data_IF_887959389510
#
_entry.id   IF_887959389510
#
_cell.length_a   1.000
_cell.length_b   1.000
_cell.length_c   1.000
_cell.angle_alpha   90.00
_cell.angle_beta   90.00
_cell.angle_gamma   90.00
#
_symmetry.space_group_name_H-M   'P 1'
#
loop_
_entity.id
_entity.type
_entity.pdbx_description
1 polymer ?
#
# COMPACT_ATOMS: atom_id res chain seq x y z
N UNK A 1 -3.64 10.16 15.63
CA UNK A 1 -3.54 10.96 13.88
C UNK A 1 -4.98 11.74 13.80
N UNK A 2 -5.87 12.09 14.03
CA UNK A 2 -6.68 12.84 13.68
C UNK A 2 -6.29 14.23 14.31
N UNK A 3 -5.95 14.40 15.69
CA UNK A 3 -5.20 15.76 16.28
C UNK A 3 -4.00 16.08 15.42
N UNK A 4 -2.56 15.78 14.79
CA UNK A 4 -1.83 15.86 14.01
C UNK A 4 -2.69 16.41 12.66
N UNK A 5 -3.81 15.74 12.06
CA UNK A 5 -4.50 16.44 10.83
C UNK A 5 -5.23 17.01 11.03
N UNK A 6 -6.15 17.91 12.60
CA UNK A 6 -6.07 19.00 12.89
C UNK A 6 -5.27 19.93 12.74
N UNK A 7 -4.27 20.41 13.34
CA UNK A 7 -3.03 20.97 13.26
C UNK A 7 -2.51 21.48 12.33
N UNK A 8 -2.42 20.01 11.31
CA UNK A 8 -2.24 20.54 9.82
C UNK A 8 -3.11 21.52 9.00
N UNK A 9 -4.64 21.08 8.92
CA UNK A 9 -5.61 22.14 8.72
C UNK A 9 -5.77 23.77 9.05
N UNK A 10 -5.31 23.50 10.41
CA UNK A 10 -5.67 24.85 11.29
C UNK A 10 -4.03 25.56 10.73
N UNK A 11 -3.07 25.05 10.13
CA UNK A 11 -1.82 25.74 9.46
C UNK A 11 -1.97 25.65 7.97
N UNK A 12 -3.60 25.48 7.33
CA UNK A 12 -3.90 25.97 5.82
C UNK A 12 -2.71 24.42 4.99
N UNK A 13 -2.42 23.37 5.96
CA UNK A 13 -2.19 22.44 4.99
C UNK A 13 -3.24 21.51 4.43
N UNK A 14 -3.27 20.94 3.75
CA UNK A 14 -4.43 19.61 3.45
C UNK A 14 -3.19 18.28 4.17
N UNK A 15 -4.02 17.69 4.93
CA UNK A 15 -3.43 16.62 5.89
C UNK A 15 -2.94 15.54 5.09
N UNK A 16 -4.20 14.62 3.69
CA UNK A 16 -3.86 13.86 3.46
C UNK A 16 -4.43 13.62 2.09
N UNK A 17 -3.32 13.46 1.14
CA UNK A 17 -3.37 13.52 -0.55
C UNK A 17 -4.07 12.36 -0.72
N UNK A 18 -4.99 12.05 -1.28
CA UNK A 18 -5.89 10.89 -1.87
C UNK A 18 -5.87 10.76 -3.35
N UNK A 19 -6.30 9.73 -4.00
CA UNK A 19 -6.21 9.66 -5.45
C UNK A 19 -6.74 8.36 -5.82
N UNK A 20 -8.42 8.54 -6.14
CA UNK A 20 -9.61 7.82 -6.64
C UNK A 20 -9.80 7.29 -7.99
N UNK A 21 -9.52 8.57 -8.71
CA UNK A 21 -9.71 8.34 -10.00
C UNK A 21 -9.76 7.12 -10.79
N UNK A 22 -9.08 6.26 -10.49
CA UNK A 22 -8.08 5.02 -10.30
C UNK A 22 -9.35 3.94 -9.44
N UNK A 23 -10.34 3.14 -9.67
CA UNK A 23 -11.13 2.40 -8.79
C UNK A 23 -9.81 1.42 -7.78
N UNK A 24 -8.93 1.01 -8.88
CA UNK A 24 -8.40 0.17 -8.19
C UNK A 24 -7.71 0.89 -6.83
N UNK A 25 -7.29 2.26 -6.83
CA UNK A 25 -6.77 2.50 -5.83
C UNK A 25 -7.60 2.98 -4.75
N UNK A 26 -8.58 2.97 -4.76
CA UNK A 26 -9.86 2.73 -3.21
C UNK A 26 -9.94 1.38 -3.11
N UNK A 27 -10.20 0.34 -3.86
CA UNK A 27 -9.76 -0.65 -3.89
C UNK A 27 -8.71 -1.36 -2.80
N UNK A 28 -7.40 -0.90 -3.35
CA UNK A 28 -6.53 -1.12 -2.44
C UNK A 28 -6.39 -0.12 -1.20
N UNK A 29 -7.35 0.56 -0.64
CA UNK A 29 -7.48 1.75 0.21
C UNK A 29 -8.14 1.03 1.24
N UNK A 30 -9.41 -0.04 0.95
CA UNK A 30 -10.63 -0.51 1.25
C UNK A 30 -9.67 -2.03 2.18
N UNK A 31 -9.05 -2.39 1.10
CA UNK A 31 -8.24 -3.71 1.49
C UNK A 31 -7.04 -3.48 2.66
N UNK A 32 -6.34 -2.37 2.98
CA UNK A 32 -5.43 -1.80 3.78
C UNK A 32 -6.47 -1.48 5.14
N UNK A 33 -7.42 -0.87 4.78
CA UNK A 33 -8.55 -0.31 6.41
C UNK A 33 -9.15 -1.35 6.31
N UNK A 34 -9.38 -2.76 5.84
CA UNK A 34 -9.90 -4.02 6.69
C UNK A 34 -8.62 -4.42 7.53
N UNK A 35 -7.27 -4.90 6.92
CA UNK A 35 -6.50 -5.22 7.55
C UNK A 35 -6.34 -4.71 9.14
N UNK A 36 -6.34 -3.43 8.75
CA UNK A 36 -5.94 -2.58 9.71
C UNK A 36 -7.05 -2.60 11.07
N UNK A 37 -8.10 -2.26 10.40
CA UNK A 37 -9.64 -2.00 11.61
C UNK A 37 -10.69 -3.26 11.64
N UNK A 38 -10.54 -4.13 10.46
CA UNK A 38 -11.14 -5.47 11.16
C UNK A 38 -10.43 -6.57 11.21
N UNK A 39 -10.79 -6.83 12.76
CA UNK A 39 -9.67 -7.90 13.05
C UNK A 39 -10.11 -9.18 12.18
N UNK A 40 -11.53 -9.49 12.00
CA UNK A 40 -11.78 -11.09 11.41
C UNK A 40 -11.69 -10.49 10.06
N UNK A 41 -12.18 -9.15 9.65
CA UNK A 41 -12.55 -8.84 7.77
C UNK A 41 -11.74 -9.93 6.57
N UNK A 42 -10.81 -10.25 6.76
CA UNK A 42 -10.07 -10.78 6.22
C UNK A 42 -11.00 -11.82 5.44
N UNK A 43 -11.32 -12.95 7.19
CA UNK A 43 -11.89 -13.82 6.93
C UNK A 43 -14.09 -13.79 6.64
N UNK A 44 -14.19 -12.71 6.86
CA UNK A 44 -15.32 -12.11 6.97
C UNK A 44 -15.52 -12.14 5.17
N UNK A 45 -14.62 -11.10 4.30
CA UNK A 45 -14.34 -11.34 2.91
C UNK A 45 -14.80 -12.61 2.30
N UNK A 46 -13.68 -13.29 3.20
CA UNK A 46 -14.16 -15.13 3.00
C UNK A 46 -15.22 -15.39 2.45
N UNK A 47 -15.64 -15.44 3.42
CA UNK A 47 -17.56 -15.76 3.65
C UNK A 47 -18.09 -14.79 2.70
N UNK A 48 -17.78 -13.97 2.36
CA UNK A 48 -19.16 -12.86 1.70
C UNK A 48 -19.01 -13.00 0.20
N UNK A 49 -17.55 -13.91 -0.42
CA UNK A 49 -17.00 -14.45 -1.79
C UNK A 49 -18.09 -15.33 -2.19
N UNK A 50 -17.82 -16.51 -0.69
CA UNK A 50 -18.75 -17.34 -0.80
C UNK A 50 -20.14 -17.84 -0.51
N UNK A 51 -20.48 -16.19 -0.07
CA UNK A 51 -22.19 -16.35 -0.36
C UNK A 51 -22.85 -16.70 1.18
N UNK A 52 -21.73 -16.98 1.85
CA UNK A 52 -22.22 -16.94 3.50
C UNK A 52 -22.30 -16.55 4.51
N UNK A 53 -22.11 -15.01 3.94
CA UNK A 53 -22.21 -13.88 4.93
C UNK A 53 -22.21 -12.66 4.21
N UNK A 54 -22.68 -11.15 4.70
CA UNK A 54 -22.98 -10.39 3.76
C UNK A 54 -21.88 -9.01 5.04
N UNK A 55 -21.34 -8.31 4.24
CA UNK A 55 -20.72 -6.62 4.46
C UNK A 55 -21.99 -6.02 5.67
N UNK A 56 -23.32 -5.91 5.05
CA UNK A 56 -24.36 -5.23 5.37
C UNK A 56 -24.79 -5.34 7.05
N UNK A 57 -24.74 -4.66 8.05
CA UNK A 57 -24.74 -5.03 9.35
C UNK A 57 -23.63 -5.24 9.69
N UNK A 58 -22.61 -6.01 9.50
CA UNK A 58 -21.41 -6.09 10.06
C UNK A 58 -20.73 -4.80 10.91
N UNK A 59 -20.31 -5.17 12.11
CA UNK A 59 -19.95 -3.72 12.52
C UNK A 59 -18.30 -3.28 12.55
N UNK A 60 -17.55 -4.63 12.57
CA UNK A 60 -16.11 -4.51 12.19
C UNK A 60 -16.06 -3.55 10.79
N UNK A 61 -17.26 -3.92 9.57
CA UNK A 61 -17.36 -3.34 8.56
C UNK A 61 -17.44 -1.95 8.30
N UNK A 62 -18.57 -1.38 9.59
CA UNK A 62 -19.06 -0.30 9.92
C UNK A 62 -17.92 0.51 10.60
N UNK A 63 -17.31 0.07 11.34
CA UNK A 63 -16.07 0.78 12.13
C UNK A 63 -15.09 1.31 10.71
N UNK A 64 -14.88 0.36 9.96
CA UNK A 64 -14.08 0.36 8.48
C UNK A 64 -14.55 1.46 7.95
N UNK A 65 -15.81 1.58 7.69
CA UNK A 65 -16.27 2.69 6.91
C UNK A 65 -16.16 4.52 7.41
N UNK A 66 -16.67 4.34 8.63
CA UNK A 66 -16.91 5.29 9.59
C UNK A 66 -15.00 5.64 9.73
N UNK A 67 -14.17 5.18 9.73
CA UNK A 67 -12.81 5.34 9.92
C UNK A 67 -12.41 5.96 8.14
N UNK A 68 -12.50 5.16 7.48
CA UNK A 68 -12.61 5.89 6.33
C UNK A 68 -13.16 7.20 5.76
N UNK A 69 -14.05 7.44 5.78
CA UNK A 69 -14.68 8.66 6.26
C UNK A 69 -14.12 9.77 7.22
N UNK A 70 -13.68 8.89 8.09
CA UNK A 70 -13.00 10.48 8.55
C UNK A 70 -11.53 10.60 8.00
N UNK A 71 -11.08 9.64 7.38
CA UNK A 71 -9.70 9.80 6.47
C UNK A 71 -10.40 10.78 5.31
N UNK A 72 -11.44 10.45 4.50
CA UNK A 72 -11.58 11.53 3.68
C UNK A 72 -11.94 12.66 4.17
N UNK A 73 -12.13 13.05 5.49
CA UNK A 73 -12.77 14.27 5.90
C UNK A 73 -11.37 15.41 6.16
N UNK A 74 -9.97 14.79 5.86
CA UNK A 74 -8.96 15.00 5.83
C UNK A 74 -8.11 15.28 4.73
N UNK A 75 -8.44 14.58 3.56
CA UNK A 75 -8.73 14.50 2.16
C UNK A 75 -8.29 15.98 1.58
N UNK A 76 -7.55 16.13 0.40
CA UNK A 76 -7.66 17.25 -1.13
C UNK A 76 -9.31 16.91 -1.56
N UNK A 77 -10.07 17.64 -1.68
CA UNK A 77 -11.45 18.02 -2.05
C UNK A 77 -11.91 16.79 -3.69
N UNK A 78 -10.70 17.12 -4.05
CA UNK A 78 -10.77 16.35 -5.55
C UNK A 78 -10.32 14.86 -5.30
N UNK A 79 -10.27 14.48 -4.15
CA UNK A 79 -9.32 12.90 -4.02
C UNK A 79 -10.17 11.81 -5.09
N UNK A 80 -11.37 11.65 -5.02
CA UNK A 80 -11.82 10.63 -6.11
C UNK A 80 -11.88 11.09 -7.92
N UNK A 81 -11.16 12.13 -8.26
CA UNK A 81 -10.95 12.53 -9.49
C UNK A 81 -9.71 12.49 -9.79
N UNK A 82 -8.79 12.69 -8.67
CA UNK A 82 -7.19 12.92 -8.34
C UNK A 82 -6.59 11.57 -9.46
N UNK A 83 -5.12 11.61 -10.03
CA UNK A 83 -4.54 10.50 -10.46
C UNK A 83 -3.57 11.00 -9.73
N UNK A 84 -3.12 9.55 -9.27
CA UNK A 84 -2.11 9.06 -8.33
C UNK A 84 -0.95 9.88 -8.83
N UNK A 85 -0.02 9.95 -10.12
CA UNK A 85 0.70 10.60 -10.62
C UNK A 85 0.48 12.17 -9.79
N UNK A 86 -0.26 13.05 -10.33
CA UNK A 86 -0.88 14.03 -9.77
C UNK A 86 -0.85 13.96 -8.41
N UNK A 87 -1.34 13.65 -7.82
CA UNK A 87 -1.39 12.75 -5.78
C UNK A 87 0.36 13.30 -5.68
N UNK A 88 1.16 12.47 -6.37
CA UNK A 88 2.63 12.24 -6.06
C UNK A 88 3.43 13.45 -5.97
N UNK A 89 2.85 14.36 -7.39
CA UNK A 89 3.54 15.66 -7.36
C UNK A 89 3.40 16.73 -6.42
N UNK A 90 1.76 16.93 -6.06
CA UNK A 90 1.37 17.81 -5.49
C UNK A 90 1.66 17.67 -4.06
N UNK A 91 2.11 15.89 -3.79
CA UNK A 91 2.92 15.60 -2.08
C UNK A 91 4.45 15.99 -2.09
N UNK A 92 5.11 15.80 -3.39
CA UNK A 92 6.55 16.43 -3.26
C UNK A 92 6.48 17.94 -3.29
N UNK A 93 5.51 18.66 -4.15
CA UNK A 93 5.89 20.03 -4.03
C UNK A 93 5.08 20.38 -2.41
N UNK A 94 4.67 19.76 -1.33
CA UNK A 94 4.12 20.04 0.34
C UNK A 94 2.69 20.84 0.09
N UNK A 95 1.64 20.33 -1.25
CA UNK A 95 0.18 20.91 -0.89
C UNK A 95 0.00 19.46 -0.14
N UNK A 96 0.26 18.35 0.64
CA UNK A 96 0.04 17.55 1.08
C UNK A 96 0.85 16.87 1.82
N UNK A 97 0.65 17.21 3.33
CA UNK A 97 1.54 16.79 4.51
C UNK A 97 1.86 14.68 4.34
N UNK A 98 0.83 14.06 4.30
CA UNK A 98 1.26 12.71 4.13
C UNK A 98 0.14 12.45 2.37
N UNK A 99 0.50 11.55 2.19
CA UNK A 99 -0.36 10.46 1.07
C UNK A 99 -0.56 9.04 0.94
N UNK A 100 -1.63 8.44 1.10
CA UNK A 100 -2.32 7.06 1.29
C UNK A 100 -2.12 6.07 0.12
N UNK A 101 -1.03 5.06 0.14
CA UNK A 101 -0.73 4.69 -0.86
C UNK A 101 0.30 3.30 -0.43
N UNK A 102 0.93 2.42 -1.97
CA UNK A 102 1.79 1.24 -1.50
C UNK A 102 3.13 1.64 -1.49
N UNK A 103 3.87 1.03 -0.63
CA UNK A 103 5.06 1.08 -0.48
C UNK A 103 6.07 0.86 -2.05
N UNK A 104 5.10 0.90 -3.46
CA UNK A 104 5.75 0.67 -4.57
C UNK A 104 5.71 2.22 -4.72
N UNK A 105 5.14 3.37 -4.59
CA UNK A 105 4.81 4.78 -4.30
C UNK A 105 6.42 5.63 -4.30
N UNK A 106 6.93 4.84 -3.70
CA UNK A 106 8.51 5.67 -3.01
C UNK A 106 9.24 5.47 -4.19
N UNK A 107 9.64 4.39 -5.23
CA UNK A 107 10.09 4.73 -6.82
C UNK A 107 9.76 6.10 -7.48
N UNK A 108 8.36 6.26 -7.32
CA UNK A 108 7.59 6.99 -8.03
C UNK A 108 8.01 8.48 -7.74
N UNK A 109 7.30 8.88 -6.37
CA UNK A 109 8.09 10.02 -5.55
C UNK A 109 9.38 10.60 -5.72
N UNK A 110 10.79 9.36 -5.32
CA UNK A 110 11.76 9.95 -5.47
C UNK A 110 12.29 10.33 -6.31
N UNK A 111 11.61 9.96 -7.88
CA UNK A 111 12.05 10.06 -8.99
C UNK A 111 11.84 11.33 -9.71
N UNK A 112 10.73 12.11 -9.28
CA UNK A 112 10.21 13.72 -8.79
C UNK A 112 11.23 14.33 -8.49
N UNK A 113 11.21 14.04 -6.88
CA UNK A 113 12.33 14.70 -6.06
C UNK A 113 13.24 13.49 -5.05
N UNK A 114 14.30 13.43 -5.63
CA UNK A 114 15.27 12.37 -5.07
C UNK A 114 15.88 12.80 -4.01
N UNK A 115 15.89 13.96 -3.54
CA UNK A 115 16.18 14.52 -1.98
C UNK A 115 14.93 14.60 -1.15
N UNK A 116 14.01 14.17 -1.93
CA UNK A 116 12.77 14.44 -0.42
C UNK A 116 13.17 13.02 0.67
N UNK A 117 13.60 13.73 1.81
CA UNK A 117 12.92 13.10 2.95
C UNK A 117 11.66 11.82 2.86
N UNK A 118 11.41 11.02 2.67
CA UNK A 118 10.21 10.21 3.26
C UNK A 118 9.78 9.53 4.54
N UNK A 119 9.02 9.61 4.99
CA UNK A 119 8.60 8.76 6.28
C UNK A 119 7.38 7.42 5.97
N UNK A 120 7.69 6.34 6.66
CA UNK A 120 6.31 5.56 5.96
C UNK A 120 5.82 5.07 7.40
N UNK A 121 4.82 4.94 7.34
CA UNK A 121 4.13 4.07 8.45
C UNK A 121 2.76 3.45 8.08
N UNK A 122 2.16 2.54 8.78
CA UNK A 122 0.99 2.01 8.52
C UNK A 122 -0.05 2.71 8.41
N UNK A 123 -1.09 2.17 8.66
CA UNK A 123 -2.81 3.26 8.92
C UNK A 123 -2.81 2.72 10.53
N UNK A 124 -2.77 3.90 11.07
CA UNK A 124 -3.33 3.91 12.60
C UNK A 124 -4.09 3.27 13.26
N UNK A 125 -4.46 2.53 14.06
CA UNK A 125 -4.97 2.02 14.63
C UNK A 125 -5.42 2.73 16.20
N UNK A 126 -6.40 2.26 16.92
CA UNK A 126 -6.67 2.91 18.83
C UNK A 126 -5.15 2.56 19.74
N UNK A 127 -4.59 1.29 18.99
CA UNK A 127 -3.63 1.08 19.68
C UNK A 127 -2.64 0.75 18.92
N UNK A 128 -0.89 0.82 19.27
CA UNK A 128 -0.11 0.95 18.38
C UNK A 128 0.26 -0.23 18.14
N UNK A 129 -0.03 -1.36 19.28
CA UNK A 129 -0.06 -3.15 19.17
C UNK A 129 -1.03 -3.84 18.28
N UNK A 130 -2.01 -3.37 18.07
CA UNK A 130 -3.22 -3.43 17.25
C UNK A 130 -2.59 -3.07 15.48
N UNK A 131 -1.57 -2.18 15.80
CA UNK A 131 -1.24 -1.66 14.30
C UNK A 131 -0.74 -2.89 13.17
N UNK A 132 -1.84 -2.92 12.15
CA UNK A 132 -1.68 -3.70 11.21
C UNK A 132 -1.44 -3.61 9.83
N UNK A 133 -0.25 -3.78 9.12
CA UNK A 133 0.44 -3.59 7.50
C UNK A 133 -0.42 -4.85 6.89
N UNK A 134 -1.31 -4.15 5.68
CA UNK A 134 -1.76 -4.65 4.52
C UNK A 134 -0.19 -5.43 4.02
N UNK A 135 0.26 -6.69 3.68
CA UNK A 135 1.37 -7.25 2.90
C UNK A 135 0.87 -8.79 2.78
N UNK A 136 1.66 -8.58 1.43
CA UNK A 136 1.42 -9.84 0.50
C UNK A 136 2.06 -10.08 -0.60
N UNK A 137 1.37 -10.75 -1.31
CA UNK A 137 2.16 -11.24 -2.86
C UNK A 137 1.37 -10.03 -3.69
N UNK A 138 2.25 -9.26 -4.06
CA UNK A 138 1.96 -7.98 -4.84
C UNK A 138 2.12 -7.97 -6.53
N UNK A 139 3.29 -8.75 -6.51
CA UNK A 139 3.46 -9.39 -8.11
C UNK A 139 3.73 -10.71 -8.29
N UNK A 140 3.62 -11.39 -9.09
CA UNK A 140 3.61 -13.13 -9.30
C UNK A 140 4.58 -12.78 -10.96
N UNK A 141 5.52 -13.43 -10.88
CA UNK A 141 6.18 -13.78 -12.70
C UNK A 141 5.60 -15.13 -12.81
N UNK A 142 5.02 -15.36 -14.05
CA UNK A 142 4.54 -17.19 -14.54
C UNK A 142 4.76 -16.84 -15.80
N UNK A 143 5.10 -18.32 -15.74
CA UNK A 143 5.63 -19.14 -17.29
C UNK A 143 4.82 -19.31 -17.54
N UNK A 144 4.09 -19.41 -19.04
CA UNK A 144 3.30 -19.99 -19.93
C UNK A 144 2.93 -21.32 -20.14
N UNK A 145 2.44 -22.31 -19.62
CA UNK A 145 2.38 -23.35 -19.70
C UNK A 145 1.88 -24.12 -21.21
N UNK A 146 2.28 -23.06 -22.46
CA UNK A 146 1.78 -23.19 -23.84
C UNK A 146 3.40 -23.17 -24.65
N UNK A 147 4.40 -22.26 -23.85
CA UNK A 147 5.85 -22.04 -24.56
C UNK A 147 6.34 -23.33 -24.55
N UNK A 148 7.08 -23.38 -25.37
CA UNK A 148 8.10 -24.67 -25.90
C UNK A 148 8.97 -24.94 -24.46
N UNK A 149 9.73 -25.58 -24.62
CA UNK A 149 10.52 -26.09 -23.74
C UNK A 149 11.92 -25.33 -23.96
N UNK A 150 12.20 -24.82 -24.87
CA UNK A 150 13.57 -24.10 -25.04
C UNK A 150 13.11 -22.68 -24.01
N UNK A 151 11.80 -22.21 -24.97
CA UNK A 151 11.58 -20.54 -23.98
C UNK A 151 10.80 -20.84 -22.36
N UNK A 152 10.58 -22.03 -22.13
CA UNK A 152 10.36 -22.66 -20.18
C UNK A 152 11.63 -22.63 -19.77
N UNK A 153 12.78 -23.19 -20.37
CA UNK A 153 14.28 -23.28 -19.83
C UNK A 153 14.98 -21.79 -19.84
N UNK A 154 14.60 -20.86 -20.95
CA UNK A 154 15.07 -19.18 -20.84
C UNK A 154 14.17 -18.47 -19.66
N UNK A 155 13.24 -18.96 -19.31
CA UNK A 155 12.45 -18.25 -18.29
C UNK A 155 12.87 -18.78 -16.52
N UNK A 156 12.72 -20.21 -17.10
CA UNK A 156 13.61 -20.73 -15.66
C UNK A 156 14.85 -19.80 -15.46
N UNK A 157 15.82 -19.57 -15.93
CA UNK A 157 17.04 -19.06 -16.03
C UNK A 157 17.17 -17.79 -15.62
N UNK A 158 15.70 -16.92 -16.03
CA UNK A 158 15.98 -15.53 -16.05
C UNK A 158 15.31 -15.56 -14.79
N UNK A 159 14.01 -16.31 -13.83
CA UNK A 159 13.64 -16.46 -12.36
C UNK A 159 14.50 -16.95 -11.66
N UNK A 160 15.97 -17.95 -12.21
CA UNK A 160 16.97 -17.95 -11.10
C UNK A 160 17.67 -16.69 -11.16
N UNK A 161 17.91 -15.93 -12.16
CA UNK A 161 18.68 -14.74 -11.92
C UNK A 161 17.93 -13.85 -10.78
N UNK A 162 16.71 -13.33 -10.50
CA UNK A 162 16.38 -13.01 -10.29
C UNK A 162 15.77 -13.32 -8.55
N UNK A 163 15.66 -14.67 -8.11
CA UNK A 163 15.90 -15.13 -7.06
C UNK A 163 17.20 -15.75 -6.39
N UNK A 164 18.50 -14.73 -7.24
CA UNK A 164 19.68 -14.68 -6.41
C UNK A 164 19.62 -13.74 -5.35
N UNK A 165 20.17 -13.75 -4.38
CA UNK A 165 20.36 -12.39 -3.10
C UNK A 165 20.59 -11.63 -3.69
N UNK A 166 21.94 -11.27 -4.59
CA UNK A 166 22.32 -9.87 -4.97
C UNK A 166 21.05 -9.53 -5.85
N UNK A 167 20.96 -9.54 -7.04
CA UNK A 167 19.84 -9.23 -7.81
C UNK A 167 18.17 -9.25 -6.64
N UNK A 168 17.88 -10.16 -6.54
CA UNK A 168 16.72 -9.83 -5.80
C UNK A 168 16.99 -8.27 -4.54
N UNK A 169 17.90 -7.91 -4.13
CA UNK A 169 18.17 -7.13 -3.24
C UNK A 169 18.48 -5.45 -4.17
N UNK A 170 18.63 -5.95 -5.45
CA UNK A 170 19.04 -4.66 -6.60
C UNK A 170 17.53 -4.26 -6.84
N UNK A 171 16.54 -5.43 -6.82
CA UNK A 171 15.21 -5.22 -7.13
C UNK A 171 14.29 -4.58 -5.93
N UNK A 172 14.72 -5.16 -5.26
CA UNK A 172 13.77 -4.75 -3.31
C UNK A 172 14.38 -3.25 -3.10
N UNK A 173 15.34 -3.05 -3.69
CA UNK A 173 16.24 -1.82 -3.34
C UNK A 173 15.27 -0.82 -4.55
N UNK A 174 14.79 -0.78 -5.50
CA UNK A 174 14.19 0.14 -6.24
C UNK A 174 12.47 -0.18 -6.61
N UNK A 175 12.42 -1.65 -6.49
CA UNK A 175 10.65 -1.57 -6.37
C UNK A 175 10.53 -0.62 -5.18
N UNK A 176 10.55 -0.79 -3.93
CA UNK A 176 10.56 -0.46 -2.10
C UNK A 176 9.24 -1.22 -1.94
N UNK A 177 9.23 -2.50 -2.37
CA UNK A 177 8.48 -3.81 -1.64
C UNK A 177 9.17 -4.54 -0.69
N UNK A 178 8.76 -5.35 0.03
CA UNK A 178 9.56 -6.50 0.77
C UNK A 178 9.73 -7.65 -0.31
N UNK A 179 11.19 -7.97 -0.26
CA UNK A 179 11.70 -9.11 -1.09
C UNK A 179 10.77 -10.76 -0.04
N UNK A 180 10.67 -11.57 -1.28
CA UNK A 180 10.50 -13.03 -0.69
C UNK A 180 11.17 -13.92 -0.86
N UNK A 181 12.70 -13.47 -1.37
CA UNK A 181 14.19 -13.94 -1.14
C UNK A 181 14.84 -13.84 0.26
N UNK A 182 15.20 -14.92 1.04
CA UNK A 182 15.79 -15.21 2.32
C UNK A 182 17.01 -14.33 2.37
N UNK A 183 17.22 -13.43 3.51
CA UNK A 183 18.18 -12.88 3.89
C UNK A 183 18.52 -11.06 2.67
N UNK A 184 16.86 -11.18 1.59
CA UNK A 184 16.93 -9.61 1.46
C UNK A 184 15.92 -9.07 2.32
N UNK A 185 16.91 -7.61 2.80
CA UNK A 185 15.76 -6.67 3.34
C UNK A 185 16.16 -5.48 2.66
N UNK A 186 15.00 -4.54 3.02
CA UNK A 186 15.15 -3.18 2.10
C UNK A 186 15.50 -2.35 2.77
N UNK A 187 16.41 -1.43 2.23
CA UNK A 187 17.09 -0.42 3.18
C UNK A 187 15.94 0.93 4.13
N UNK A 188 14.70 0.29 3.96
CA UNK A 188 13.73 1.23 4.44
C UNK A 188 13.26 0.59 5.78
N UNK A 189 13.07 1.27 6.77
CA UNK A 189 12.97 0.64 7.85
C UNK A 189 11.41 0.62 8.02
N UNK A 190 10.74 1.74 7.08
CA UNK A 190 8.79 1.46 6.98
C UNK A 190 8.86 0.48 6.11
N UNK A 191 9.34 -0.15 4.59
CA UNK A 191 9.01 -1.37 4.53
C UNK A 191 9.40 -2.45 5.50
N UNK A 192 10.34 -2.55 5.83
CA UNK A 192 10.97 -3.99 6.95
C UNK A 192 9.77 -3.92 8.04
N UNK A 193 9.15 -3.02 8.27
CA UNK A 193 7.58 -3.32 9.00
C UNK A 193 6.69 -3.86 8.34
N UNK A 194 6.41 -4.39 7.53
CA UNK A 194 5.56 -4.87 6.74
C UNK A 194 5.80 -6.49 5.99
N UNK A 195 7.05 -6.88 6.68
CA UNK A 195 7.26 -7.95 6.40
C UNK A 195 6.91 -9.27 7.10
N UNK A 196 6.55 -10.06 6.67
CA UNK A 196 6.14 -11.41 6.83
C UNK A 196 7.31 -11.97 7.99
N UNK A 197 7.24 -12.35 9.23
CA UNK A 197 8.61 -13.32 9.58
C UNK A 197 8.13 -14.52 9.55
#
# INVERSE_FOLDING_TARGET
>A
FTAVCDKLKEAGITPVGMHGKDPARVGHLFQAATVAWAPDGVETIGKVVSGEAKIEGDEEFKNVFEKMNTLLSYANEDALALSDTTCYENFVNGEYAMTITGSYARGTIQSINPNLEIGVFPLPNDSYDDTKCLSGIDAAICVSAQASDKEKDAAYRFLSYLADPENAQIFCDNDGAPSCITGVTSNDDGINLCRYD
#
